data_IF_546436202959
#
_entry.id   IF_546436202959
#
_cell.length_a   1.000
_cell.length_b   1.000
_cell.length_c   1.000
_cell.angle_alpha   90.00
_cell.angle_beta   90.00
_cell.angle_gamma   90.00
#
_symmetry.space_group_name_H-M   'P 1'
#
loop_
_entity.id
_entity.type
_entity.pdbx_description
1 polymer ?
#
# COMPACT_ATOMS: atom_id res chain seq x y z
N UNK A 1 10.42 9.00 16.79
CA UNK A 1 8.67 9.53 17.16
C UNK A 1 8.28 8.98 17.61
N UNK A 2 7.65 9.04 18.56
CA UNK A 2 6.77 7.93 19.64
C UNK A 2 5.12 8.48 20.13
N UNK A 3 4.40 7.44 20.39
CA UNK A 3 3.05 7.47 20.82
C UNK A 3 2.84 7.77 22.15
N UNK A 4 1.53 8.08 22.74
CA UNK A 4 1.59 8.71 24.22
C UNK A 4 1.23 7.27 24.78
N UNK A 5 1.91 6.11 26.01
CA UNK A 5 1.18 5.29 26.46
C UNK A 5 0.24 6.04 27.51
N UNK A 6 -1.23 5.54 27.22
CA UNK A 6 -2.13 5.87 27.82
C UNK A 6 -1.96 5.23 29.63
N UNK A 7 -1.32 4.19 29.47
CA UNK A 7 -1.39 3.24 31.28
C UNK A 7 -0.80 4.49 32.31
N UNK A 8 1.06 4.63 31.62
CA UNK A 8 2.12 5.74 32.29
C UNK A 8 1.02 7.46 32.26
N UNK A 9 0.53 7.48 31.23
CA UNK A 9 -0.19 9.17 31.37
C UNK A 9 -1.45 9.11 32.25
N UNK A 10 -1.94 7.93 32.67
CA UNK A 10 -3.07 7.67 33.66
C UNK A 10 -2.15 7.72 34.92
N UNK A 11 -1.27 7.19 35.47
CA UNK A 11 -0.34 7.14 36.74
C UNK A 11 0.24 8.54 36.93
N UNK A 12 0.60 9.46 35.83
CA UNK A 12 1.16 10.74 35.61
C UNK A 12 0.25 11.72 36.05
N UNK A 13 -1.11 11.92 35.50
CA UNK A 13 -2.30 12.22 35.80
C UNK A 13 -2.73 12.09 37.05
N UNK A 14 -2.53 10.61 37.88
CA UNK A 14 -3.15 10.11 39.59
C UNK A 14 -1.65 10.67 40.37
N UNK A 15 -1.52 12.30 40.16
CA UNK A 15 -0.85 13.10 41.83
C UNK A 15 -1.60 13.89 42.47
N UNK A 16 -0.56 14.00 43.34
CA UNK A 16 -1.23 14.33 45.08
C UNK A 16 0.29 15.01 45.48
N UNK A 17 -0.06 15.50 47.01
CA UNK A 17 0.77 16.38 47.85
C UNK A 17 1.34 15.47 48.79
N UNK A 18 2.62 15.22 49.19
CA UNK A 18 3.65 14.39 49.83
C UNK A 18 3.34 14.94 51.47
N UNK A 19 2.53 15.88 51.44
CA UNK A 19 2.66 16.49 52.43
C UNK A 19 3.29 17.25 53.35
N UNK A 20 4.50 17.24 52.70
CA UNK A 20 5.53 18.41 52.37
C UNK A 20 5.37 19.68 51.29
N UNK A 21 3.94 19.83 50.52
CA UNK A 21 4.44 20.31 49.39
C UNK A 21 4.49 20.17 47.95
N UNK A 22 4.94 19.22 47.99
CA UNK A 22 5.57 18.44 46.61
C UNK A 22 4.17 17.76 45.92
N UNK A 23 4.23 18.01 44.87
CA UNK A 23 3.11 17.09 44.12
C UNK A 23 4.39 15.78 43.54
N UNK A 24 3.87 14.46 43.50
CA UNK A 24 3.81 13.42 43.29
C UNK A 24 2.94 12.09 43.03
N UNK A 25 3.31 11.55 41.62
CA UNK A 25 2.71 10.12 41.95
C UNK A 25 1.92 9.40 42.91
N UNK A 26 0.64 8.89 42.70
CA UNK A 26 0.06 8.53 44.70
C UNK A 26 0.46 6.89 44.25
N UNK A 27 0.45 6.19 43.03
CA UNK A 27 0.91 4.82 42.85
C UNK A 27 2.20 4.25 43.09
N UNK A 28 2.36 4.07 44.21
CA UNK A 28 3.61 3.11 44.67
C UNK A 28 4.57 2.34 43.55
N UNK A 29 3.71 1.77 42.70
CA UNK A 29 4.50 0.77 41.74
C UNK A 29 4.73 1.75 40.44
N UNK A 30 3.93 2.85 40.23
CA UNK A 30 4.27 3.72 39.29
C UNK A 30 5.57 4.42 39.08
N UNK A 31 5.92 4.99 40.77
CA UNK A 31 7.00 5.51 41.28
C UNK A 31 8.29 4.70 40.85
N UNK A 32 8.04 3.18 41.55
CA UNK A 32 8.84 2.31 40.97
C UNK A 32 9.51 2.39 39.99
N UNK A 33 8.52 2.72 38.31
CA UNK A 33 8.58 2.63 37.40
C UNK A 33 8.72 4.10 36.83
N UNK A 34 9.42 4.79 37.26
CA UNK A 34 9.31 6.27 37.53
C UNK A 34 8.59 7.42 36.66
N UNK A 35 7.44 7.42 37.42
CA UNK A 35 6.67 8.05 36.93
C UNK A 35 6.73 9.51 37.62
N UNK A 36 6.74 10.38 37.06
CA UNK A 36 6.54 12.04 37.37
C UNK A 36 5.31 12.40 36.84
N UNK A 37 5.00 13.19 37.58
CA UNK A 37 3.46 14.08 37.95
C UNK A 37 3.76 14.46 36.39
N UNK A 38 2.39 14.55 35.72
CA UNK A 38 2.33 15.62 34.40
C UNK A 38 1.01 16.62 34.41
N UNK A 39 1.52 17.82 34.67
CA UNK A 39 0.87 19.06 34.62
C UNK A 39 0.15 19.34 32.82
N UNK A 40 -1.24 19.25 32.83
CA UNK A 40 -1.74 19.40 31.63
C UNK A 40 -2.22 20.46 31.25
N UNK A 41 -2.56 21.15 32.48
CA UNK A 41 -2.69 22.97 32.12
C UNK A 41 -1.87 23.74 32.27
N UNK A 42 -1.58 24.51 30.71
CA UNK A 42 -0.91 25.64 30.65
C UNK A 42 0.00 25.44 29.59
N UNK A 43 0.60 26.52 29.19
CA UNK A 43 1.71 26.25 28.23
C UNK A 43 3.17 25.88 28.83
N UNK A 44 3.97 24.83 28.64
CA UNK A 44 5.35 24.91 28.98
C UNK A 44 5.58 24.00 30.57
N UNK A 45 4.12 23.37 30.80
CA UNK A 45 4.01 23.10 32.02
C UNK A 45 4.90 21.51 32.20
N UNK A 46 4.21 21.16 31.21
CA UNK A 46 5.20 19.34 31.18
C UNK A 46 6.45 19.30 31.09
N UNK A 47 7.02 18.57 32.22
CA UNK A 47 8.38 18.59 31.71
C UNK A 47 9.02 17.81 31.24
N UNK A 48 10.22 17.60 31.14
CA UNK A 48 10.90 16.84 29.94
C UNK A 48 10.81 15.31 30.92
N UNK A 49 11.07 15.01 31.91
CA UNK A 49 10.77 14.07 32.93
C UNK A 49 9.56 13.18 32.51
N UNK A 50 8.48 14.60 33.04
CA UNK A 50 6.69 13.50 32.57
C UNK A 50 6.59 13.33 31.00
N UNK A 51 7.19 13.70 30.16
CA UNK A 51 6.88 14.15 28.60
C UNK A 51 7.69 12.60 28.02
N UNK A 52 9.03 12.18 29.00
CA UNK A 52 9.36 11.01 28.92
C UNK A 52 9.05 9.93 29.15
N UNK A 53 8.63 9.80 30.49
CA UNK A 53 8.01 9.15 31.22
C UNK A 53 6.29 8.60 30.49
N UNK A 54 5.61 9.20 29.47
CA UNK A 54 4.58 8.99 29.22
C UNK A 54 4.33 8.71 27.69
N UNK A 55 5.89 8.96 27.16
CA UNK A 55 5.85 8.32 25.59
C UNK A 55 6.61 6.63 25.93
N UNK A 56 6.14 6.50 25.12
CA UNK A 56 6.30 5.33 24.20
C UNK A 56 7.04 5.09 22.47
N UNK A 57 7.98 4.25 22.79
CA UNK A 57 8.65 3.74 20.51
C UNK A 57 7.26 3.00 20.42
N UNK A 58 6.69 3.69 19.20
CA UNK A 58 6.11 2.97 18.35
C UNK A 58 6.80 2.70 17.20
N UNK A 59 6.26 1.15 16.97
CA UNK A 59 7.12 0.16 16.24
C UNK A 59 5.77 -0.31 14.98
N UNK A 60 6.15 -0.54 13.99
CA UNK A 60 5.24 -1.36 13.38
C UNK A 60 5.99 -1.94 12.43
N UNK A 61 5.93 -3.61 11.91
CA UNK A 61 6.08 -4.16 11.21
C UNK A 61 5.72 -4.53 9.91
N UNK A 62 6.00 -4.15 8.87
CA UNK A 62 5.39 -3.99 7.78
C UNK A 62 5.86 -4.70 6.86
N UNK A 63 5.45 -6.27 6.42
CA UNK A 63 6.10 -6.77 5.19
C UNK A 63 5.12 -6.81 4.09
N UNK A 64 5.72 -6.86 2.86
CA UNK A 64 5.17 -7.00 1.35
C UNK A 64 6.08 -8.35 1.19
N UNK A 65 5.80 -9.08 0.32
CA UNK A 65 6.49 -9.82 -0.80
C UNK A 65 5.44 -9.89 -1.93
N UNK A 66 6.15 -9.65 -3.18
CA UNK A 66 5.67 -9.75 -4.65
C UNK A 66 6.40 -11.04 -4.92
N UNK A 67 6.15 -12.10 -6.11
CA UNK A 67 6.73 -12.77 -7.00
C UNK A 67 5.86 -13.18 -8.10
N UNK A 68 7.08 -12.34 -9.19
CA UNK A 68 6.50 -12.57 -10.52
C UNK A 68 7.16 -13.44 -11.75
N UNK A 69 6.55 -14.66 -12.40
CA UNK A 69 6.90 -15.34 -13.08
C UNK A 69 6.27 -14.94 -14.35
N UNK A 70 6.80 -14.85 -15.75
CA UNK A 70 6.34 -14.65 -17.03
C UNK A 70 7.00 -15.54 -18.22
N UNK A 71 6.07 -15.36 -19.20
CA UNK A 71 6.73 -15.44 -20.54
C UNK A 71 6.45 -15.27 -21.67
N UNK A 72 7.09 -14.52 -22.70
CA UNK A 72 6.01 -13.40 -24.04
C UNK A 72 6.92 -13.74 -25.04
N UNK A 73 6.04 -13.75 -25.93
CA UNK A 73 6.78 -13.79 -27.39
C UNK A 73 6.33 -12.83 -28.31
N UNK A 74 6.79 -12.10 -29.18
CA UNK A 74 6.29 -11.09 -29.85
C UNK A 74 7.17 -11.17 -31.58
N UNK A 75 6.16 -10.36 -32.57
CA UNK A 75 7.00 -10.44 -33.59
C UNK A 75 5.35 -10.42 -34.49
N UNK A 76 5.70 -10.72 -35.71
CA UNK A 76 5.38 -10.39 -37.21
C UNK A 76 4.80 -11.56 -37.71
N UNK A 77 3.33 -12.10 -37.98
CA UNK A 77 2.93 -13.39 -38.21
C UNK A 77 2.94 -13.40 -39.87
N UNK A 78 2.55 -12.50 -40.27
CA UNK A 78 2.65 -12.19 -41.88
C UNK A 78 2.25 -11.24 -42.57
N UNK A 79 2.87 -10.76 -44.12
CA UNK A 79 2.75 -9.80 -44.36
C UNK A 79 1.55 -9.36 -44.92
N UNK A 80 0.87 -8.26 -44.84
CA UNK A 80 0.03 -7.82 -44.90
C UNK A 80 0.17 -6.41 -46.45
N UNK A 81 -0.75 -6.33 -46.73
CA UNK A 81 -0.54 -5.05 -48.07
C UNK A 81 -0.32 -3.59 -47.64
N UNK A 82 -0.49 -3.63 -46.77
CA UNK A 82 -0.20 -2.01 -45.38
C UNK A 82 1.00 -2.50 -44.68
N UNK A 83 1.55 -3.33 -44.72
CA UNK A 83 2.66 -3.52 -43.56
C UNK A 83 2.10 -5.14 -42.79
N UNK A 84 3.53 -5.23 -42.27
CA UNK A 84 2.92 -6.74 -41.43
C UNK A 84 2.15 -6.70 -40.09
N UNK A 85 1.62 -8.07 -40.32
CA UNK A 85 0.49 -8.24 -38.69
C UNK A 85 0.93 -8.47 -37.41
N UNK A 86 1.17 -7.33 -36.71
CA UNK A 86 2.02 -7.69 -35.60
C UNK A 86 1.02 -8.39 -34.51
N UNK A 87 2.22 -8.99 -33.51
CA UNK A 87 1.47 -10.02 -32.66
C UNK A 87 2.19 -9.81 -31.12
N UNK A 88 1.94 -9.94 -30.04
CA UNK A 88 2.50 -9.99 -28.89
C UNK A 88 1.07 -11.02 -28.01
N UNK A 89 2.27 -11.87 -27.04
CA UNK A 89 1.08 -13.13 -26.55
C UNK A 89 2.44 -12.84 -25.19
N UNK A 90 2.07 -13.74 -23.99
CA UNK A 90 1.96 -14.44 -23.06
C UNK A 90 1.31 -14.87 -22.02
N UNK A 91 2.07 -14.88 -21.26
CA UNK A 91 1.81 -15.65 -19.83
C UNK A 91 2.55 -14.52 -18.74
N UNK A 92 1.52 -14.51 -17.65
CA UNK A 92 1.83 -14.44 -16.23
C UNK A 92 1.53 -14.96 -14.99
N UNK A 93 2.73 -15.14 -14.17
CA UNK A 93 1.92 -15.59 -12.72
C UNK A 93 2.07 -14.46 -11.42
N UNK A 94 1.69 -13.89 -11.16
CA UNK A 94 1.81 -12.92 -10.14
C UNK A 94 1.38 -13.42 -8.48
N UNK A 95 2.18 -13.13 -7.37
CA UNK A 95 1.46 -13.58 -6.11
C UNK A 95 1.88 -12.18 -5.48
N UNK A 96 0.85 -12.06 -4.45
CA UNK A 96 1.12 -10.76 -3.79
C UNK A 96 1.01 -11.58 -1.93
N UNK A 97 1.76 -10.83 -0.94
CA UNK A 97 1.35 -10.68 0.28
C UNK A 97 1.79 -9.74 1.07
N UNK A 98 0.91 -9.16 1.62
CA UNK A 98 1.57 -8.35 2.63
C UNK A 98 0.77 -8.70 4.00
N UNK A 99 1.58 -8.07 4.84
CA UNK A 99 1.19 -8.11 6.20
C UNK A 99 1.95 -6.42 6.97
N UNK A 100 0.70 -6.54 8.01
CA UNK A 100 0.83 -5.19 9.13
C UNK A 100 0.69 -5.82 10.73
N UNK A 101 1.73 -5.57 11.46
CA UNK A 101 2.00 -5.82 12.69
C UNK A 101 2.04 -4.58 13.35
N UNK A 102 1.17 -4.15 14.20
CA UNK A 102 1.05 -3.30 14.93
C UNK A 102 1.72 -3.40 16.83
N UNK A 103 2.31 -2.44 17.36
CA UNK A 103 3.32 -2.41 18.33
C UNK A 103 2.14 -2.87 19.63
N UNK A 104 2.41 -3.74 20.63
CA UNK A 104 1.72 -3.57 21.61
C UNK A 104 0.93 -3.12 22.26
N UNK A 105 1.34 -1.90 22.36
CA UNK A 105 0.07 -0.85 23.07
C UNK A 105 -0.85 0.02 22.16
N UNK A 106 -0.40 -0.09 20.47
CA UNK A 106 -1.56 -0.18 19.48
C UNK A 106 -2.29 -1.34 19.45
N UNK A 107 -2.06 -2.73 19.23
CA UNK A 107 -2.84 -3.59 19.59
C UNK A 107 -3.78 -3.31 21.24
N UNK A 108 -3.33 -3.30 22.11
CA UNK A 108 -4.37 -3.48 23.15
C UNK A 108 -5.00 -2.21 23.09
N UNK A 109 -5.20 -0.91 22.64
CA UNK A 109 -5.64 0.18 22.36
C UNK A 109 -5.13 1.09 23.89
N UNK A 110 -3.95 0.89 24.26
CA UNK A 110 -3.40 1.82 25.38
C UNK A 110 -2.11 2.35 25.08
N UNK A 111 -2.12 3.13 23.57
CA UNK A 111 -1.25 3.97 22.97
C UNK A 111 -2.58 5.21 22.80
N UNK A 112 -1.66 6.43 22.05
CA UNK A 112 -2.79 7.50 21.95
C UNK A 112 -3.52 7.76 21.10
N UNK A 113 -3.24 5.97 20.31
CA UNK A 113 -3.99 6.50 18.51
C UNK A 113 -5.39 5.24 18.71
N UNK A 114 -5.76 4.88 17.92
CA UNK A 114 -6.93 3.85 17.84
C UNK A 114 -6.18 2.45 18.00
N UNK A 115 -6.98 2.10 18.51
CA UNK A 115 -6.79 0.16 18.49
C UNK A 115 -6.69 -0.63 17.21
N UNK A 116 -5.71 -1.52 16.81
CA UNK A 116 -4.93 -1.84 15.64
C UNK A 116 -5.11 -2.95 15.52
N UNK A 117 -5.76 -4.29 15.36
CA UNK A 117 -5.40 -5.56 14.93
C UNK A 117 -3.90 -5.65 13.96
N UNK A 118 -3.43 -6.63 13.80
CA UNK A 118 -2.54 -7.50 12.93
C UNK A 118 -3.56 -8.07 11.90
N UNK A 119 -2.53 -7.42 10.78
CA UNK A 119 -3.56 -7.74 9.16
C UNK A 119 -2.65 -8.58 8.34
N UNK A 120 -3.15 -9.33 7.69
CA UNK A 120 -2.37 -10.01 6.94
C UNK A 120 -3.21 -10.75 5.33
N UNK A 121 -2.81 -10.85 4.56
CA UNK A 121 -3.65 -11.30 3.51
C UNK A 121 -2.84 -11.37 1.85
N UNK A 122 -3.41 -12.28 1.38
CA UNK A 122 -2.23 -12.85 -0.03
C UNK A 122 -3.71 -13.46 -1.20
N UNK A 123 -2.86 -12.77 -2.23
CA UNK A 123 -3.69 -12.87 -3.29
C UNK A 123 -2.53 -13.62 -4.80
N UNK A 124 -3.19 -14.80 -5.16
CA UNK A 124 -2.17 -15.15 -6.96
C UNK A 124 -3.34 -14.59 -7.78
N UNK A 125 -2.73 -14.44 -9.29
CA UNK A 125 -3.28 -14.39 -10.40
C UNK A 125 -2.60 -15.23 -11.39
N UNK A 126 -2.92 -15.82 -12.46
CA UNK A 126 -1.93 -16.08 -13.17
C UNK A 126 -3.05 -15.82 -14.72
N UNK A 127 -2.54 -15.35 -15.56
CA UNK A 127 -2.78 -14.57 -17.02
C UNK A 127 -2.42 -15.59 -18.19
N UNK A 128 -3.30 -14.96 -19.10
CA UNK A 128 -2.51 -15.03 -20.58
C UNK A 128 -3.20 -14.06 -21.13
N UNK A 129 -2.33 -13.53 -22.31
CA UNK A 129 -3.30 -12.28 -22.33
C UNK A 129 -2.13 -12.62 -24.29
N UNK A 130 -3.22 -12.36 -25.18
CA UNK A 130 -2.52 -12.15 -27.18
C UNK A 130 -3.35 -10.55 -27.48
N UNK A 131 -2.46 -10.06 -28.06
CA UNK A 131 -2.66 -8.66 -29.17
C UNK A 131 -2.13 -8.99 -30.32
N UNK A 132 -3.26 -8.23 -31.28
CA UNK A 132 -2.98 -8.27 -32.93
C UNK A 132 -3.15 -6.90 -33.02
N UNK A 133 -1.90 -6.68 -33.99
CA UNK A 133 -2.13 -5.03 -34.82
C UNK A 133 -2.20 -5.19 -36.24
N UNK A 134 -2.93 -4.62 -36.72
CA UNK A 134 -2.96 -4.75 -38.36
C UNK A 134 -3.13 -3.74 -39.22
N UNK A 135 -1.76 -3.69 -39.96
CA UNK A 135 -1.94 -2.18 -40.88
C UNK A 135 -2.83 -2.59 -42.01
N UNK A 136 -3.70 -1.84 -42.13
CA UNK A 136 -5.10 -1.81 -43.04
C UNK A 136 -4.65 -1.17 -44.27
N UNK A 137 -4.55 -0.06 -44.23
CA UNK A 137 -3.70 1.27 -45.25
C UNK A 137 -2.64 1.75 -45.09
N UNK A 138 -2.34 1.94 -46.15
CA UNK A 138 -0.76 2.88 -46.28
C UNK A 138 -0.93 3.77 -47.39
N UNK A 139 -0.47 5.14 -47.46
CA UNK A 139 -0.55 5.69 -48.40
C UNK A 139 -1.94 6.18 -49.54
N UNK A 140 -2.69 5.90 -48.89
CA UNK A 140 -4.59 5.88 -49.70
C UNK A 140 -4.64 7.45 -49.56
N UNK A 141 -5.90 7.75 -50.55
CA UNK A 141 -6.33 8.72 -50.26
C UNK A 141 -6.96 8.92 -49.11
N UNK A 142 -7.69 9.98 -48.13
CA UNK A 142 -7.56 9.92 -46.88
C UNK A 142 -7.61 8.53 -46.01
N UNK A 143 -6.25 8.20 -46.44
CA UNK A 143 -5.74 7.52 -45.34
C UNK A 143 -4.40 7.32 -45.22
N UNK A 144 -3.80 7.98 -44.71
CA UNK A 144 -2.10 7.92 -44.60
C UNK A 144 -1.90 6.89 -44.42
N UNK A 145 -2.01 6.50 -42.84
CA UNK A 145 -2.34 5.61 -42.64
C UNK A 145 -3.07 4.85 -41.33
N UNK A 146 -3.39 3.63 -42.03
CA UNK A 146 -5.30 2.92 -40.59
C UNK A 146 -4.68 1.79 -40.37
N UNK A 147 -4.80 1.36 -39.18
CA UNK A 147 -4.41 0.18 -38.63
C UNK A 147 -5.66 0.01 -37.49
N UNK A 148 -5.61 -1.76 -37.27
CA UNK A 148 -6.78 -1.69 -36.56
C UNK A 148 -6.33 -3.28 -35.06
N UNK A 149 -6.35 -2.89 -34.44
CA UNK A 149 -5.67 -3.64 -33.07
C UNK A 149 -6.55 -4.35 -32.39
N UNK A 150 -5.99 -6.02 -31.67
CA UNK A 150 -7.32 -5.87 -31.16
C UNK A 150 -6.05 -6.78 -29.68
N UNK A 151 -6.49 -6.59 -28.30
CA UNK A 151 -6.22 -7.42 -27.20
C UNK A 151 -7.14 -8.19 -26.54
N UNK A 152 -6.87 -9.26 -25.73
CA UNK A 152 -7.56 -9.78 -25.19
C UNK A 152 -6.44 -10.28 -24.06
N UNK A 153 -7.18 -10.67 -22.50
CA UNK A 153 -6.57 -10.58 -21.37
C UNK A 153 -7.31 -11.86 -20.53
N UNK A 154 -7.03 -12.73 -20.30
CA UNK A 154 -7.81 -13.70 -19.25
C UNK A 154 -7.25 -14.27 -18.19
N UNK A 155 -7.81 -13.19 -16.63
CA UNK A 155 -7.03 -13.76 -15.67
C UNK A 155 -7.91 -14.46 -14.66
N UNK A 156 -7.19 -15.41 -13.82
CA UNK A 156 -7.42 -16.39 -13.13
C UNK A 156 -7.01 -15.87 -11.72
N UNK A 157 -8.01 -15.17 -10.57
CA UNK A 157 -7.15 -15.19 -9.27
C UNK A 157 -7.93 -15.81 -8.51
N UNK A 158 -7.12 -16.74 -7.49
CA UNK A 158 -7.47 -16.84 -6.04
C UNK A 158 -9.16 -16.43 -5.35
N UNK A 159 -8.79 -15.28 -5.24
CA UNK A 159 -9.60 -14.34 -4.47
C UNK A 159 -11.03 -14.47 -4.94
N UNK A 160 -11.48 -14.14 -6.48
CA UNK A 160 -12.43 -13.37 -7.46
C UNK A 160 -12.70 -14.52 -8.62
N UNK A 161 -11.80 -15.55 -8.67
CA UNK A 161 -12.07 -16.03 -9.73
C UNK A 161 -11.59 -15.65 -10.94
N UNK A 162 -12.25 -15.92 -12.05
CA UNK A 162 -11.87 -15.87 -13.46
C UNK A 162 -12.31 -14.39 -13.68
N UNK A 163 -11.32 -13.48 -14.30
CA UNK A 163 -11.77 -12.32 -15.03
C UNK A 163 -11.54 -11.74 -16.25
N UNK A 164 -11.90 -11.58 -17.33
CA UNK A 164 -11.72 -11.32 -18.96
C UNK A 164 -11.58 -10.13 -19.27
N UNK A 165 -11.00 -9.35 -19.59
CA UNK A 165 -10.54 -8.17 -20.08
C UNK A 165 -10.03 -7.96 -22.05
N UNK A 166 -10.67 -7.07 -22.57
CA UNK A 166 -10.72 -7.07 -24.47
C UNK A 166 -10.74 -5.70 -25.11
N UNK A 167 -9.47 -5.16 -26.02
CA UNK A 167 -9.47 -4.23 -26.50
C UNK A 167 -9.51 -4.48 -27.55
N UNK A 168 -10.53 -3.24 -28.65
CA UNK A 168 -10.55 -2.92 -30.03
C UNK A 168 -9.99 -1.23 -30.35
N UNK A 169 -8.97 -1.12 -31.27
CA UNK A 169 -8.30 0.13 -31.60
C UNK A 169 -8.43 0.31 -32.93
N UNK A 170 -8.59 1.61 -33.26
CA UNK A 170 -8.34 1.98 -34.62
C UNK A 170 -7.16 3.10 -34.63
N UNK A 171 -6.23 3.40 -35.15
CA UNK A 171 -5.38 4.07 -35.30
C UNK A 171 -5.40 4.88 -36.46
N UNK A 172 -6.09 6.04 -37.34
CA UNK A 172 -6.44 6.93 -37.98
C UNK A 172 -5.62 7.57 -38.72
N UNK A 173 -4.79 8.21 -39.44
CA UNK A 173 -4.11 9.14 -40.05
C UNK A 173 -4.62 9.52 -41.41
N UNK A 174 -5.37 10.63 -41.61
CA UNK A 174 -6.05 11.01 -42.69
C UNK A 174 -5.25 11.74 -43.57
N UNK A 175 -4.22 12.59 -43.43
CA UNK A 175 -3.56 13.64 -43.93
C UNK A 175 -1.85 12.85 -42.99
N UNK A 176 -1.27 13.56 -44.00
CA UNK A 176 0.60 13.83 -43.43
C UNK A 176 0.31 14.69 -42.14
N UNK A 177 1.20 14.36 -41.02
CA UNK A 177 1.64 15.80 -40.13
C UNK A 177 2.32 16.77 -40.45
N UNK A 178 2.34 17.70 -39.85
CA UNK A 178 3.16 18.98 -40.26
C UNK A 178 4.23 18.97 -39.73
#
# INVERSE_FOLDING_TARGET
TGQLNISNFRQALNAGDDGSGNIVCLDAAAVEEGCVPINIFGYGTISPGAAKYVTAPSIRDQRTRQTIAGANITGDLFELPAGALAMAAGLEYRSEYAADFPDALTRSGQNGGNKEEPTEGSYSVREAYMELDAPLLTDAPFAKSLSVGVAFRLSDYDTIGNTEAYTARAAWQPVDSL
#
